data_IF_022085276334
#
_entry.id   IF_022085276334
#
_cell.length_a   1.000
_cell.length_b   1.000
_cell.length_c   1.000
_cell.angle_alpha   90.00
_cell.angle_beta   90.00
_cell.angle_gamma   90.00
#
_symmetry.space_group_name_H-M   'P 1'
#
loop_
_entity.id
_entity.type
_entity.pdbx_description
1 polymer ?
#
# COMPACT_ATOMS: atom_id res chain seq x y z
N UNK A 1 -6.38 -30.62 0.31
CA UNK A 1 -5.57 -29.90 -0.65
C UNK A 1 -4.48 -29.56 0.26
N UNK A 2 -3.51 -29.60 0.45
CA UNK A 2 -2.35 -28.58 1.41
C UNK A 2 -1.97 -27.35 0.89
N UNK A 3 -2.72 -26.31 1.33
CA UNK A 3 -2.45 -24.88 0.91
C UNK A 3 -0.88 -24.75 1.28
N UNK A 4 -0.31 -24.32 0.46
CA UNK A 4 1.67 -24.16 1.32
C UNK A 4 1.58 -22.91 1.43
N UNK A 5 1.27 -22.60 2.65
CA UNK A 5 2.04 -21.68 3.17
C UNK A 5 3.77 -21.09 3.34
N UNK A 6 4.41 -19.86 3.06
CA UNK A 6 5.55 -20.05 3.24
C UNK A 6 5.10 -18.06 4.11
N UNK A 7 5.98 -17.67 5.08
CA UNK A 7 6.00 -16.92 6.22
C UNK A 7 7.51 -16.53 6.21
N UNK A 8 8.12 -14.61 5.68
CA UNK A 8 9.26 -14.29 5.76
C UNK A 8 8.98 -13.09 6.71
N UNK A 9 10.32 -12.83 8.03
CA UNK A 9 10.13 -11.45 8.04
C UNK A 9 10.99 -10.82 7.71
N UNK A 10 10.73 -9.83 6.97
CA UNK A 10 12.10 -9.17 6.06
C UNK A 10 12.02 -7.62 6.81
N UNK A 11 12.90 -7.14 6.72
CA UNK A 11 13.45 -6.03 7.72
C UNK A 11 12.69 -4.93 6.35
N UNK A 12 12.13 -3.75 6.27
CA UNK A 12 11.84 -2.91 5.74
C UNK A 12 12.87 -1.81 5.39
N UNK A 13 13.17 -1.74 4.35
CA UNK A 13 13.94 -0.54 4.27
C UNK A 13 14.32 0.13 2.98
N UNK A 14 15.48 0.34 2.52
CA UNK A 14 15.59 1.06 0.86
C UNK A 14 16.06 0.14 0.38
N UNK A 15 14.92 -0.16 -1.03
CA UNK A 15 15.00 -0.97 -1.61
C UNK A 15 14.19 -2.55 -1.63
N UNK A 16 14.22 -3.39 -2.66
CA UNK A 16 13.81 -4.62 -2.77
C UNK A 16 14.06 -5.44 -1.30
N UNK A 17 12.77 -5.31 -0.72
CA UNK A 17 12.84 -6.35 0.42
C UNK A 17 12.61 -7.85 0.82
N UNK A 18 12.29 -8.74 -0.52
CA UNK A 18 12.14 -9.78 -0.83
C UNK A 18 12.44 -9.91 -2.54
N UNK A 19 13.55 -10.50 -2.75
CA UNK A 19 13.80 -11.20 -4.20
C UNK A 19 14.05 -12.89 -4.56
N UNK A 20 13.55 -13.14 -5.06
CA UNK A 20 13.58 -14.28 -5.73
C UNK A 20 14.95 -14.97 -6.61
N UNK A 21 15.71 -15.32 -6.50
CA UNK A 21 15.95 -16.54 -5.29
C UNK A 21 16.59 -16.78 -3.75
N UNK A 22 16.65 -15.65 -3.56
CA UNK A 22 17.01 -15.14 -2.15
C UNK A 22 16.32 -15.34 -0.81
N UNK A 23 14.72 -15.34 -0.84
CA UNK A 23 14.15 -15.19 0.32
C UNK A 23 13.06 -16.53 0.45
N UNK A 24 12.60 -16.71 1.39
CA UNK A 24 11.94 -18.32 1.82
C UNK A 24 10.86 -18.10 0.64
N UNK A 25 10.31 -16.97 0.03
CA UNK A 25 8.98 -16.60 -1.10
C UNK A 25 9.76 -18.06 -2.10
N UNK A 26 10.65 -18.51 -2.29
CA UNK A 26 11.24 -18.74 -3.38
C UNK A 26 11.36 -20.23 -3.20
N UNK A 27 10.98 -20.85 -2.19
CA UNK A 27 10.80 -22.19 -2.10
C UNK A 27 9.22 -22.69 -2.33
N UNK A 28 8.46 -21.97 -2.51
CA UNK A 28 7.23 -21.92 -2.80
C UNK A 28 6.84 -22.11 -4.37
N UNK A 29 6.41 -23.43 -4.71
CA UNK A 29 5.77 -22.92 -6.67
C UNK A 29 4.60 -22.27 -6.17
N UNK A 30 4.33 -20.67 -6.94
CA UNK A 30 5.22 -20.66 -8.70
C UNK A 30 6.46 -20.05 -8.54
N UNK A 31 6.70 -19.49 -7.18
CA UNK A 31 8.42 -18.79 -7.20
C UNK A 31 9.67 -19.30 -7.47
N UNK A 32 9.32 -20.06 -7.97
CA UNK A 32 10.48 -20.81 -8.38
C UNK A 32 10.73 -20.79 -9.70
N UNK A 33 9.74 -20.15 -10.43
CA UNK A 33 9.82 -19.96 -12.00
C UNK A 33 10.08 -18.21 -12.02
N UNK A 34 11.01 -17.98 -12.94
CA UNK A 34 10.62 -16.39 -12.57
C UNK A 34 11.53 -15.83 -11.40
N UNK A 35 11.45 -14.36 -12.09
CA UNK A 35 11.84 -13.33 -10.96
C UNK A 35 10.67 -12.66 -10.20
N UNK A 36 10.67 -12.59 -8.99
CA UNK A 36 9.48 -11.78 -7.92
C UNK A 36 10.32 -11.50 -6.67
N UNK A 37 9.53 -9.86 -7.05
CA UNK A 37 10.29 -8.98 -6.04
C UNK A 37 8.73 -8.59 -5.42
N UNK A 38 9.37 -8.45 -4.06
CA UNK A 38 8.45 -7.67 -3.35
C UNK A 38 9.48 -5.86 -2.96
N UNK A 39 8.49 -5.14 -2.61
CA UNK A 39 9.30 -3.81 -2.33
C UNK A 39 8.24 -3.29 -1.74
N UNK A 40 8.72 -3.02 -0.04
CA UNK A 40 7.81 -1.96 0.87
C UNK A 40 8.53 -1.19 0.87
N UNK A 41 8.20 0.31 1.02
CA UNK A 41 8.06 1.18 1.17
C UNK A 41 7.39 2.21 2.35
N UNK A 42 7.02 3.49 2.50
CA UNK A 42 6.91 3.93 3.48
C UNK A 42 5.24 4.04 3.15
N UNK A 43 4.49 4.28 2.65
CA UNK A 43 3.46 4.72 1.83
C UNK A 43 3.11 3.84 0.44
N UNK A 44 4.06 2.30 0.39
CA UNK A 44 3.58 2.17 -0.92
C UNK A 44 3.89 0.19 -0.62
N UNK A 45 2.75 -0.74 -0.85
CA UNK A 45 3.70 -1.82 -1.29
C UNK A 45 3.54 -2.76 -2.92
N UNK A 46 5.07 -3.13 -3.59
CA UNK A 46 4.64 -3.56 -4.85
C UNK A 46 5.42 -4.67 -4.62
N UNK A 47 4.65 -5.22 -5.74
CA UNK A 47 4.92 -6.60 -5.77
C UNK A 47 5.01 -6.74 -7.49
N UNK A 48 6.55 -7.44 -8.38
CA UNK A 48 6.81 -7.58 -9.57
C UNK A 48 7.02 -8.63 -9.61
N UNK A 49 6.65 -9.25 -11.36
CA UNK A 49 7.24 -10.60 -11.70
C UNK A 49 7.78 -10.14 -13.02
N UNK A 50 8.89 -11.06 -12.81
CA UNK A 50 9.76 -11.49 -14.32
C UNK A 50 9.58 -12.78 -14.65
N UNK A 51 9.12 -13.42 -15.92
CA UNK A 51 9.15 -14.45 -16.47
C UNK A 51 8.04 -15.21 -17.66
N UNK A 52 7.97 -16.44 -17.54
CA UNK A 52 7.68 -16.97 -19.41
C UNK A 52 6.02 -16.98 -18.78
N UNK A 53 5.31 -16.27 -17.80
CA UNK A 53 3.87 -16.35 -17.27
C UNK A 53 3.63 -17.41 -16.24
N UNK A 54 2.72 -17.13 -15.47
CA UNK A 54 2.19 -18.14 -14.16
C UNK A 54 0.81 -17.91 -13.79
N UNK A 55 -0.28 -19.17 -14.29
CA UNK A 55 -1.40 -18.93 -13.60
C UNK A 55 -1.25 -19.16 -11.91
N UNK A 56 -1.59 -18.43 -11.34
CA UNK A 56 -2.13 -18.33 -9.87
C UNK A 56 -3.61 -19.32 -9.88
N UNK A 57 -3.01 -20.55 -9.78
CA UNK A 57 -4.17 -21.26 -9.28
C UNK A 57 -4.40 -21.43 -7.47
N UNK A 58 -5.16 -22.41 -7.27
CA UNK A 58 -5.54 -22.62 -5.90
C UNK A 58 -4.41 -23.48 -5.58
N UNK A 59 -3.71 -24.11 -6.28
CA UNK A 59 -2.56 -25.22 -6.36
C UNK A 59 -0.71 -24.35 -6.02
N UNK A 60 -1.12 -23.02 -5.90
CA UNK A 60 -0.01 -21.76 -6.40
C UNK A 60 -0.28 -20.84 -5.05
N UNK A 61 0.22 -19.92 -5.17
CA UNK A 61 0.11 -18.92 -4.63
C UNK A 61 -0.85 -18.03 -4.51
N UNK A 62 -1.94 -18.35 -4.00
CA UNK A 62 -3.46 -17.24 -4.34
C UNK A 62 -3.08 -16.18 -3.64
N UNK A 63 -2.65 -15.84 -2.68
CA UNK A 63 -2.93 -15.34 -1.73
C UNK A 63 -1.34 -14.36 -1.51
N UNK A 64 -1.28 -13.03 -1.09
CA UNK A 64 0.13 -12.03 -0.41
C UNK A 64 -1.05 -11.64 0.96
N UNK A 65 0.00 -11.68 2.18
CA UNK A 65 -0.52 -11.11 3.35
C UNK A 65 0.85 -10.55 3.79
N UNK A 66 0.08 -9.01 3.93
CA UNK A 66 0.97 -8.22 4.69
C UNK A 66 1.09 -7.93 5.74
N UNK A 67 1.55 -8.33 6.74
CA UNK A 67 0.82 -8.30 8.42
C UNK A 67 1.83 -7.45 9.07
N UNK A 68 1.52 -7.17 10.49
CA UNK A 68 2.74 -6.16 10.94
C UNK A 68 2.68 -4.45 10.36
N UNK A 69 1.61 -4.29 9.37
CA UNK A 69 2.37 -2.90 8.91
C UNK A 69 1.96 -1.28 9.86
N UNK A 70 2.49 -1.58 11.33
CA UNK A 70 2.16 -0.87 12.56
C UNK A 70 2.81 0.19 12.24
N UNK A 71 2.16 1.61 12.38
CA UNK A 71 2.62 2.97 11.69
C UNK A 71 1.74 3.51 10.29
N UNK A 72 1.14 2.92 9.78
CA UNK A 72 0.77 2.78 8.49
C UNK A 72 -0.63 2.70 8.71
N UNK A 73 -1.02 4.54 9.03
CA UNK A 73 -2.56 4.82 9.23
C UNK A 73 -3.31 4.88 8.01
N UNK A 74 -3.48 3.77 7.34
CA UNK A 74 -4.01 3.26 6.13
C UNK A 74 -5.78 4.23 5.80
N UNK A 75 -5.75 4.95 5.36
CA UNK A 75 -7.25 5.31 4.73
C UNK A 75 -7.81 5.60 3.80
N UNK A 76 -6.86 5.29 2.48
CA UNK A 76 -7.14 5.02 1.50
C UNK A 76 -6.05 4.12 0.59
N UNK A 77 -6.49 3.17 -0.40
CA UNK A 77 -6.02 2.23 -0.84
C UNK A 77 -5.79 2.44 -2.31
N UNK A 78 -4.63 2.68 -3.15
CA UNK A 78 -5.28 3.03 -4.29
C UNK A 78 -4.02 1.54 -5.44
N UNK A 79 -4.83 0.98 -6.09
CA UNK A 79 -4.11 -0.03 -6.85
C UNK A 79 -3.75 0.72 -8.39
N UNK A 80 -2.53 -0.19 -8.48
CA UNK A 80 -2.31 0.49 -9.61
C UNK A 80 -1.39 -1.26 -10.28
N UNK A 81 -2.27 -1.99 -10.87
CA UNK A 81 -1.77 -3.36 -11.89
C UNK A 81 -1.85 -3.37 -13.45
N UNK A 82 -1.32 -4.21 -13.50
CA UNK A 82 -0.94 -4.35 -15.11
C UNK A 82 -1.88 -6.17 -15.31
N UNK A 83 -1.83 -6.57 -14.14
CA UNK A 83 -2.31 -8.32 -13.59
C UNK A 83 -3.65 -8.24 -14.16
N UNK A 84 -4.42 -8.97 -15.28
CA UNK A 84 -5.76 -8.63 -15.93
C UNK A 84 -6.37 -9.37 -14.75
N UNK A 85 -7.73 -8.46 -14.27
CA UNK A 85 -8.64 -9.51 -13.01
C UNK A 85 -8.27 -9.15 -11.96
N UNK A 86 -7.33 -8.50 -11.52
CA UNK A 86 -6.93 -7.53 -10.13
C UNK A 86 -7.12 -6.64 -9.99
N UNK A 87 -8.00 -6.17 -9.39
CA UNK A 87 -8.95 -4.92 -9.05
C UNK A 87 -9.20 -5.03 -7.49
N UNK A 88 -9.62 -3.57 -6.85
CA UNK A 88 -9.81 -3.15 -5.41
C UNK A 88 -10.44 -4.49 -4.48
N UNK A 89 -11.52 -5.13 -5.58
CA UNK A 89 -12.12 -5.57 -4.91
C UNK A 89 -11.83 -7.21 -4.53
N UNK A 90 -10.56 -7.31 -4.81
CA UNK A 90 -9.44 -8.71 -4.52
C UNK A 90 -8.35 -8.28 -3.26
N UNK A 91 -8.61 -6.97 -2.76
CA UNK A 91 -7.32 -5.98 -1.96
C UNK A 91 -8.82 -6.22 -0.49
N UNK A 92 -8.28 -6.81 0.91
CA UNK A 92 -9.03 -6.46 1.68
C UNK A 92 -7.97 -6.01 2.97
N UNK A 93 -8.21 -4.80 3.22
CA UNK A 93 -7.84 -3.80 4.14
C UNK A 93 -8.08 -4.26 6.32
N UNK A 94 -7.21 -4.78 6.68
CA UNK A 94 -7.18 -4.47 8.11
C UNK A 94 -6.67 -3.63 9.02
N UNK A 95 -6.69 -3.58 9.96
CA UNK A 95 -6.20 -2.43 11.21
C UNK A 95 -4.29 -2.72 11.08
N UNK A 96 -4.27 -3.43 10.64
CA UNK A 96 -2.33 -3.80 10.58
C UNK A 96 -1.91 -4.73 9.76
N UNK A 97 -2.94 -5.21 8.64
CA UNK A 97 -2.51 -5.84 7.77
C UNK A 97 -2.90 -5.56 5.89
N UNK A 98 -3.26 -6.06 4.99
CA UNK A 98 -3.64 -5.62 3.51
C UNK A 98 -3.13 -7.40 2.93
N UNK A 99 -4.25 -8.03 2.73
CA UNK A 99 -4.32 -8.98 1.61
C UNK A 99 -4.69 -9.02 0.23
N UNK A 100 -4.09 -9.57 -1.01
CA UNK A 100 -3.88 -9.38 -1.58
C UNK A 100 -4.35 -10.76 -2.53
N UNK A 101 -5.80 -10.97 -3.22
CA UNK A 101 -6.46 -12.13 -3.36
C UNK A 101 -5.94 -12.42 -5.17
N UNK A 102 -5.00 -12.79 -5.52
CA UNK A 102 -4.42 -13.44 -6.97
C UNK A 102 -5.21 -14.99 -6.82
N UNK A 103 -5.92 -15.16 -6.13
CA UNK A 103 -6.72 -16.73 -6.89
C UNK A 103 -7.09 -16.80 -8.34
N UNK A 104 -6.69 -17.27 -9.07
CA UNK A 104 -7.05 -17.69 -10.21
C UNK A 104 -6.59 -16.36 -11.46
N UNK A 105 -5.63 -15.68 -10.96
CA UNK A 105 -5.25 -14.49 -11.98
C UNK A 105 -4.20 -15.01 -12.42
N UNK A 106 -3.35 -14.83 -13.96
CA UNK A 106 -2.33 -15.35 -14.76
C UNK A 106 -1.83 -13.60 -14.47
N UNK A 107 -0.24 -13.79 -13.98
CA UNK A 107 0.76 -12.97 -14.26
C UNK A 107 1.44 -13.79 -15.57
N UNK A 108 1.34 -12.24 -16.87
CA UNK A 108 1.21 -12.27 -18.75
C UNK A 108 3.22 -12.66 -18.31
N UNK A 109 3.53 -13.44 -19.38
CA UNK A 109 5.20 -13.12 -19.55
C UNK A 109 5.49 -12.03 -20.56
N UNK A 110 6.93 -11.76 -19.93
CA UNK A 110 7.66 -10.81 -20.01
C UNK A 110 7.43 -10.42 -18.51
N UNK A 111 6.41 -9.24 -17.83
CA UNK A 111 6.72 -8.61 -16.89
C UNK A 111 5.04 -8.13 -16.39
N UNK A 112 5.21 -8.46 -15.13
CA UNK A 112 3.59 -8.41 -13.87
C UNK A 112 4.02 -7.64 -12.86
N UNK A 113 2.67 -6.71 -12.60
CA UNK A 113 3.15 -5.75 -11.22
C UNK A 113 1.89 -5.72 -10.66
N UNK A 114 1.84 -5.39 -9.60
CA UNK A 114 0.70 -4.75 -8.57
C UNK A 114 1.89 -3.62 -7.79
N UNK A 115 0.91 -2.54 -7.52
CA UNK A 115 1.26 -1.55 -6.98
C UNK A 115 0.27 -1.15 -5.55
N UNK A 116 0.30 -1.07 -4.34
CA UNK A 116 -0.48 -0.67 -3.30
C UNK A 116 -0.04 0.62 -2.76
N UNK A 117 -0.88 1.90 -3.46
CA UNK A 117 -0.10 2.94 -2.51
C UNK A 117 -1.11 3.01 -1.38
N UNK A 118 -0.42 3.11 -0.32
CA UNK A 118 -1.32 3.50 1.02
C UNK A 118 -1.17 5.25 1.12
N UNK A 119 -2.53 5.39 1.07
CA UNK A 119 -2.39 6.98 1.57
C UNK A 119 -2.92 6.71 3.33
N UNK A 120 -2.32 7.52 3.94
CA UNK A 120 -2.74 7.79 5.49
C UNK A 120 -3.39 9.47 5.33
N UNK A 121 -4.22 9.26 6.39
CA UNK A 121 -5.54 10.17 6.76
C UNK A 121 -4.52 10.92 7.72
N UNK A 122 -4.29 11.67 6.90
CA UNK A 122 -3.52 13.12 7.47
C UNK A 122 -4.55 13.80 8.40
N UNK A 123 -5.64 13.26 8.81
CA UNK A 123 -6.58 14.22 9.74
C UNK A 123 -6.46 15.92 10.08
N UNK A 124 -6.11 16.19 8.87
CA UNK A 124 -5.69 17.84 9.33
C UNK A 124 -6.32 18.76 8.05
N UNK A 125 -7.48 19.05 7.78
CA UNK A 125 -7.58 19.88 7.51
C UNK A 125 -8.91 20.67 8.45
N UNK A 126 -8.01 21.10 9.75
CA UNK A 126 -8.68 21.99 10.67
C UNK A 126 -8.09 23.10 9.93
N UNK A 127 -8.52 24.06 9.80
CA UNK A 127 -8.59 25.46 9.70
C UNK A 127 -8.30 26.07 11.23
N UNK A 128 -7.11 26.35 11.59
CA UNK A 128 -6.49 26.65 12.72
C UNK A 128 -7.28 27.88 13.58
N UNK A 129 -8.07 27.52 14.66
CA UNK A 129 -8.95 28.70 15.36
C UNK A 129 -8.17 29.84 15.24
N UNK A 130 -6.72 29.94 15.32
CA UNK A 130 -5.77 30.90 15.43
C UNK A 130 -6.42 31.84 14.34
N UNK A 131 -6.41 31.79 13.16
CA UNK A 131 -6.91 32.76 11.95
C UNK A 131 -8.10 33.63 12.05
N UNK A 132 -9.38 32.72 12.97
CA UNK A 132 -10.30 33.53 12.84
C UNK A 132 -10.27 34.31 14.01
N UNK A 133 -9.37 33.98 14.59
CA UNK A 133 -9.12 34.83 16.12
C UNK A 133 -8.47 36.09 15.64
N UNK A 134 -7.23 35.89 15.21
CA UNK A 134 -6.80 37.13 14.66
C UNK A 134 -7.64 38.11 13.51
N UNK A 135 -8.39 37.14 12.87
CA UNK A 135 -9.48 38.17 11.99
C UNK A 135 -10.44 38.93 12.50
N UNK A 136 -11.03 38.38 13.85
CA UNK A 136 -11.98 39.06 14.85
C UNK A 136 -11.64 40.32 15.38
N UNK A 137 -10.10 39.94 16.18
CA UNK A 137 -9.08 40.72 17.02
C UNK A 137 -8.89 42.24 15.57
N UNK A 138 -8.51 41.90 14.71
CA UNK A 138 -8.24 42.78 13.36
C UNK A 138 -9.19 43.83 13.07
N UNK A 139 -10.66 43.45 12.82
CA UNK A 139 -11.92 44.06 12.83
C UNK A 139 -11.80 44.88 14.33
N UNK A 140 -11.98 44.08 15.19
CA UNK A 140 -12.38 44.89 16.58
C UNK A 140 -11.24 46.29 16.86
N UNK A 141 -9.91 46.17 16.85
CA UNK A 141 -9.28 46.81 16.33
C UNK A 141 -9.61 47.96 15.83
N UNK A 142 -9.98 48.01 14.29
CA UNK A 142 -10.16 48.44 13.61
C UNK A 142 -10.84 49.11 13.37
N UNK A 143 -12.59 48.16 14.24
CA UNK A 143 -13.54 49.52 14.59
C UNK A 143 -13.16 50.59 15.57
N UNK A 144 -12.10 49.71 16.58
CA UNK A 144 -12.15 50.46 17.85
C UNK A 144 -11.57 52.16 17.42
N UNK A 145 -10.31 51.71 16.23
CA UNK A 145 -9.80 53.08 15.71
C UNK A 145 -10.11 53.95 14.94
N UNK A 146 -11.02 53.83 14.86
CA UNK A 146 -12.05 54.85 13.71
C UNK A 146 -13.13 55.76 14.69
N UNK A 147 -13.34 55.10 16.05
CA UNK A 147 -13.43 55.75 17.22
C UNK A 147 -12.91 56.75 17.92
N UNK A 148 -12.02 56.68 17.51
CA UNK A 148 -10.71 58.14 18.17
C UNK A 148 -10.53 58.57 17.13
N UNK A 149 -10.93 58.61 15.94
CA UNK A 149 -10.70 60.10 14.80
C UNK A 149 -12.03 60.56 14.86
N UNK A 150 -13.35 60.12 15.32
CA UNK A 150 -14.79 61.45 15.35
C UNK A 150 -14.43 61.94 16.52
#
# INVERSE_FOLDING_TARGET
>A
YRDSFTQDALAVGAGVEANCPVSNLCALAPFQTGSHQVDIGDTSITYRYVGDGVAADSAKVSTFYFGNLTGLDVANLVLTTDIFGLDLSRVTLDTDSVTVDMSRLALQPGSAFFRLGLETDTGNNVPEPGSMALVGLALAGLAAAKRRRA
#
